data_IF_150773209600
#
_entry.id   IF_150773209600
#
_cell.length_a   1.000
_cell.length_b   1.000
_cell.length_c   1.000
_cell.angle_alpha   90.00
_cell.angle_beta   90.00
_cell.angle_gamma   90.00
#
_symmetry.space_group_name_H-M   'P 1'
#
loop_
_entity.id
_entity.type
_entity.pdbx_description
1 polymer ?
#
# COMPACT_ATOMS: atom_id res chain seq x y z
N UNK A 1 -2.38 -18.99 22.04
CA UNK A 1 -2.62 -18.95 21.05
C UNK A 1 -2.40 -17.83 20.74
N UNK A 2 -1.27 -17.45 20.19
CA UNK A 2 -1.42 -16.53 19.65
C UNK A 2 -0.72 -16.68 17.85
N UNK A 3 -1.11 -17.07 17.51
CA UNK A 3 -0.77 -17.81 16.17
C UNK A 3 -0.70 -17.23 14.62
N UNK A 4 -0.20 -16.05 15.03
CA UNK A 4 -0.24 -15.12 13.93
C UNK A 4 -1.29 -14.08 12.86
N UNK A 5 -1.17 -13.79 12.45
CA UNK A 5 -2.40 -13.20 11.73
C UNK A 5 -2.85 -13.84 10.27
N UNK A 6 -3.88 -13.75 10.10
CA UNK A 6 -4.71 -14.43 8.56
C UNK A 6 -5.51 -12.59 8.07
N UNK A 7 -4.70 -13.28 6.77
CA UNK A 7 -5.50 -11.50 6.22
C UNK A 7 -6.08 -12.35 4.51
N UNK A 8 -7.27 -11.47 4.44
CA UNK A 8 -8.08 -12.59 2.73
C UNK A 8 -8.55 -11.30 2.25
N UNK A 9 -8.38 -10.93 1.06
CA UNK A 9 -8.46 -9.74 -0.05
C UNK A 9 -9.83 -10.93 -1.11
N UNK A 10 -10.88 -9.85 -1.37
CA UNK A 10 -10.60 -9.97 -2.96
C UNK A 10 -10.37 -9.04 -3.84
N UNK A 11 -10.61 -9.42 -5.27
CA UNK A 11 -9.99 -9.01 -6.15
C UNK A 11 -10.91 -8.00 -7.29
N UNK A 12 -12.18 -8.14 -7.12
CA UNK A 12 -13.54 -7.36 -7.83
C UNK A 12 -13.20 -5.75 -7.86
N UNK A 13 -12.60 -5.21 -8.74
CA UNK A 13 -12.78 -3.45 -8.98
C UNK A 13 -13.06 -3.08 -9.83
N UNK A 14 -13.78 -2.00 -9.45
CA UNK A 14 -14.50 -1.03 -10.41
C UNK A 14 -13.27 -0.09 -10.68
N UNK A 15 -12.79 -0.28 -12.09
CA UNK A 15 -12.11 0.72 -12.54
C UNK A 15 -12.17 2.54 -13.64
N UNK A 16 -14.11 2.39 -13.47
CA UNK A 16 -14.55 3.33 -14.19
C UNK A 16 -15.78 2.79 -14.84
N UNK A 17 -16.48 3.62 -15.46
CA UNK A 17 -17.76 3.63 -16.32
C UNK A 17 -17.36 2.25 -16.90
N UNK A 18 -18.55 0.79 -16.32
CA UNK A 18 -18.51 -0.05 -17.28
C UNK A 18 -17.61 -1.10 -17.30
N UNK A 19 -16.13 -1.17 -16.32
CA UNK A 19 -15.22 -1.47 -16.54
C UNK A 19 -14.93 -2.31 -14.64
N UNK A 20 -15.37 -3.52 -15.25
CA UNK A 20 -15.31 -4.05 -13.72
C UNK A 20 -13.96 -4.95 -13.81
N UNK A 21 -12.73 -5.23 -13.37
CA UNK A 21 -11.58 -5.83 -13.49
C UNK A 21 -10.87 -6.76 -12.36
N UNK A 22 -10.40 -7.69 -12.64
CA UNK A 22 -9.27 -8.71 -11.23
C UNK A 22 -7.92 -7.21 -11.14
N UNK A 23 -7.98 -6.78 -10.33
CA UNK A 23 -7.03 -6.11 -9.20
C UNK A 23 -6.69 -7.09 -8.15
N UNK A 24 -5.00 -6.67 -7.81
CA UNK A 24 -4.88 -7.28 -6.41
C UNK A 24 -4.83 -6.37 -5.49
N UNK A 25 -5.41 -6.65 -4.45
CA UNK A 25 -5.75 -5.87 -3.00
C UNK A 25 -5.18 -6.14 -2.21
N UNK A 26 -4.24 -7.43 -2.28
CA UNK A 26 -3.10 -7.49 -0.66
C UNK A 26 -1.68 -7.43 -1.45
N UNK A 27 -0.70 -6.62 -0.61
CA UNK A 27 0.45 -6.50 -1.21
C UNK A 27 1.21 -6.64 0.54
N UNK A 28 2.07 -7.45 0.13
CA UNK A 28 2.92 -8.32 1.04
C UNK A 28 4.68 -8.00 0.94
N UNK A 29 4.97 -7.11 2.27
CA UNK A 29 6.45 -6.61 1.77
C UNK A 29 7.30 -7.60 3.01
N UNK A 30 8.26 -8.17 2.77
CA UNK A 30 8.87 -8.67 3.82
C UNK A 30 10.39 -7.81 3.30
N UNK A 31 10.71 -7.14 4.46
CA UNK A 31 11.85 -5.78 4.47
C UNK A 31 12.45 -6.11 5.54
N UNK A 32 13.78 -6.31 6.13
CA UNK A 32 15.03 -6.55 7.06
C UNK A 32 14.43 -7.38 8.17
N UNK A 33 13.71 -6.92 9.13
CA UNK A 33 13.08 -8.40 10.19
C UNK A 33 11.67 -8.07 10.47
N UNK A 34 10.57 -7.60 9.09
CA UNK A 34 9.40 -7.46 9.36
C UNK A 34 8.87 -7.93 8.18
N UNK A 35 7.53 -8.40 8.71
CA UNK A 35 6.72 -8.31 7.22
C UNK A 35 5.21 -7.68 7.67
N UNK A 36 4.98 -7.04 6.43
CA UNK A 36 4.17 -6.12 6.81
C UNK A 36 2.59 -6.78 5.24
N UNK A 37 1.87 -6.46 5.59
CA UNK A 37 0.66 -6.85 4.47
C UNK A 37 -0.22 -5.75 4.58
N UNK A 38 -0.10 -5.09 3.29
CA UNK A 38 -1.75 -4.11 3.01
C UNK A 38 -2.59 -4.63 2.24
N UNK A 39 -3.54 -3.99 2.68
CA UNK A 39 -4.64 -4.02 2.32
C UNK A 39 -5.80 -2.84 1.61
N UNK A 40 -6.04 -3.32 0.47
CA UNK A 40 -6.45 -1.72 -0.38
C UNK A 40 -8.06 -1.84 -0.84
N UNK A 41 -8.54 -0.76 -0.51
CA UNK A 41 -10.09 -0.60 -1.21
C UNK A 41 -10.20 0.82 -1.12
N UNK A 42 -11.32 0.83 -2.49
CA UNK A 42 -11.55 2.34 -2.96
C UNK A 42 -11.18 2.82 -4.05
N UNK A 43 -10.63 3.57 -4.29
CA UNK A 43 -10.01 4.17 -5.98
C UNK A 43 -8.66 3.33 -6.11
N UNK A 44 -8.99 2.85 -7.32
CA UNK A 44 -7.68 1.90 -7.75
C UNK A 44 -6.71 2.54 -8.29
N UNK A 45 -6.58 3.90 -8.97
CA UNK A 45 -6.02 4.48 -9.46
C UNK A 45 -4.46 5.35 -8.10
N UNK A 46 -5.46 5.91 -6.63
CA UNK A 46 -4.92 5.93 -5.29
C UNK A 46 -3.87 4.49 -5.02
N UNK A 47 -4.27 3.85 -5.27
CA UNK A 47 -4.27 2.30 -4.55
C UNK A 47 -2.87 2.00 -5.17
N UNK A 48 -2.97 1.92 -7.00
CA UNK A 48 -1.65 1.21 -7.22
C UNK A 48 -0.42 2.76 -7.12
N UNK A 49 -0.77 4.36 -7.02
CA UNK A 49 0.09 5.05 -6.81
C UNK A 49 0.66 4.77 -5.48
N UNK A 50 0.12 4.13 -4.20
CA UNK A 50 0.40 3.43 -2.91
C UNK A 50 1.81 3.06 -3.13
N UNK A 51 1.13 1.80 -3.94
CA UNK A 51 2.08 0.34 -3.94
C UNK A 51 3.11 0.74 -5.15
N UNK A 52 3.05 1.83 -5.63
CA UNK A 52 4.25 1.68 -6.94
C UNK A 52 5.41 2.91 -6.01
N UNK A 53 4.91 3.79 -5.35
CA UNK A 53 6.02 4.69 -4.83
C UNK A 53 6.49 3.79 -3.52
N UNK A 54 5.60 2.90 -2.50
CA UNK A 54 6.27 2.08 -1.77
C UNK A 54 7.27 0.97 -2.52
N UNK A 55 7.07 0.40 -3.38
CA UNK A 55 8.38 -0.12 -4.41
C UNK A 55 9.61 0.61 -4.91
N UNK A 56 9.58 1.42 -5.31
CA UNK A 56 10.34 2.33 -5.66
C UNK A 56 11.15 2.89 -4.45
N UNK A 57 10.30 3.44 -3.52
CA UNK A 57 10.77 3.55 -1.97
C UNK A 57 12.00 2.48 -1.74
N UNK A 58 11.36 1.08 -1.63
CA UNK A 58 12.26 -0.06 -1.06
C UNK A 58 13.32 -0.20 -2.32
N UNK A 59 12.87 -0.27 -3.39
CA UNK A 59 14.47 -0.38 -4.45
C UNK A 59 15.28 0.66 -4.76
N UNK A 60 15.31 1.97 -3.85
CA UNK A 60 16.28 3.07 -3.77
C UNK A 60 17.72 2.44 -3.25
N UNK A 61 18.32 3.09 -3.80
CA UNK A 61 19.79 3.04 -3.55
C UNK A 61 20.18 3.98 -1.77
N UNK A 62 19.26 5.19 -2.06
CA UNK A 62 19.08 6.14 -0.87
C UNK A 62 17.52 6.41 -0.12
N UNK A 63 17.05 5.82 -0.24
CA UNK A 63 15.59 6.47 0.03
C UNK A 63 15.47 7.36 1.33
N UNK A 64 14.81 8.60 0.76
CA UNK A 64 13.92 9.48 2.52
C UNK A 64 13.81 8.84 3.31
N UNK A 65 12.91 7.91 2.87
CA UNK A 65 11.93 6.95 3.97
C UNK A 65 11.59 5.45 3.03
N UNK A 66 11.14 4.67 3.59
CA UNK A 66 10.73 3.47 3.19
C UNK A 66 10.55 2.34 4.59
N UNK A 67 9.51 1.28 4.02
CA UNK A 67 9.00 0.34 5.01
C UNK A 67 9.96 -0.23 5.60
N UNK A 68 11.24 -0.83 5.64
CA UNK A 68 12.56 -0.53 6.05
C UNK A 68 12.76 -0.29 7.06
N UNK A 69 12.67 1.62 6.58
CA UNK A 69 13.64 2.64 7.74
C UNK A 69 12.39 3.09 8.81
N UNK A 70 11.27 2.74 8.54
CA UNK A 70 10.05 3.27 10.08
C UNK A 70 10.97 2.43 11.45
N UNK A 71 10.44 3.10 12.27
CA UNK A 71 10.88 2.35 13.53
C UNK A 71 9.80 1.01 14.07
N UNK A 72 8.42 1.57 13.66
CA UNK A 72 7.38 1.01 14.40
C UNK A 72 6.31 1.21 13.45
N UNK A 73 5.03 0.49 13.64
CA UNK A 73 4.13 0.25 12.90
C UNK A 73 3.49 1.35 12.66
N UNK A 74 3.87 2.54 13.43
CA UNK A 74 2.89 4.07 13.92
C UNK A 74 3.40 4.68 12.53
N UNK A 75 4.88 4.62 12.63
CA UNK A 75 5.63 5.39 10.98
C UNK A 75 5.51 4.59 10.06
N UNK A 76 5.40 3.40 10.38
CA UNK A 76 4.64 2.60 8.93
C UNK A 76 3.58 3.48 7.80
N UNK A 77 2.36 3.16 9.50
CA UNK A 77 0.64 3.64 8.69
C UNK A 77 0.97 5.39 8.79
N UNK A 78 1.65 6.17 9.19
CA UNK A 78 1.92 7.50 8.51
C UNK A 78 2.40 7.65 7.71
N UNK A 79 3.72 6.83 7.45
CA UNK A 79 3.96 6.71 5.96
C UNK A 79 3.11 6.29 4.91
N UNK A 80 2.23 5.46 4.82
CA UNK A 80 1.22 4.75 4.20
C UNK A 80 0.52 6.00 3.46
N UNK A 81 -0.06 6.40 5.14
CA UNK A 81 -1.08 7.40 4.76
C UNK A 81 -1.06 8.84 4.06
N UNK A 82 0.40 9.40 4.51
CA UNK A 82 1.21 10.17 3.73
C UNK A 82 1.49 10.12 2.02
N UNK A 83 1.62 8.51 1.71
CA UNK A 83 1.40 8.95 0.63
C UNK A 83 0.13 8.91 0.09
N UNK A 84 -0.74 8.23 0.63
CA UNK A 84 -2.43 7.88 0.34
C UNK A 84 -3.28 9.51 0.06
N UNK A 85 -2.76 10.39 0.83
CA UNK A 85 -3.16 11.52 1.19
C UNK A 85 -2.93 12.54 0.15
N UNK A 86 -1.14 12.55 -0.25
CA UNK A 86 -1.07 13.45 -1.45
C UNK A 86 -1.73 13.00 -2.46
N UNK A 87 -1.97 11.67 -3.14
CA UNK A 87 -2.38 11.80 -4.51
C UNK A 87 -3.88 11.75 -3.88
N UNK A 88 -4.53 11.25 -3.35
CA UNK A 88 -6.52 11.57 -3.22
C UNK A 88 -6.11 13.18 -3.88
N UNK A 89 -5.42 13.71 -2.87
CA UNK A 89 -5.36 16.11 -3.47
C UNK A 89 -5.40 15.99 -4.67
N UNK A 90 -5.13 15.09 -6.00
CA UNK A 90 -4.60 15.51 -7.28
C UNK A 90 -5.72 15.14 -7.81
N UNK A 91 -6.41 13.97 -7.48
CA UNK A 91 -7.46 13.38 -7.66
C UNK A 91 -8.63 14.47 -7.44
N UNK A 92 -8.97 15.31 -6.74
CA UNK A 92 -9.92 16.29 -6.27
C UNK A 92 -10.09 17.01 -7.33
N UNK A 93 -11.11 17.49 -7.95
CA UNK A 93 -11.56 18.66 -9.02
C UNK A 93 -11.59 19.27 -7.79
#
# INVERSE_FOLDING_TARGET
>A
MNDGIVMVSDSRTNAGLDNVSTYKKMFTYSVGDRSIIIVTSGNLSTSQHVFKTLENDINSSNPLTSLNLCKNFDEIAEYVGQISLNHSKTDGI
#
